data_IF_634440570923
#
_entry.id   IF_634440570923
#
_cell.length_a   1.000
_cell.length_b   1.000
_cell.length_c   1.000
_cell.angle_alpha   90.00
_cell.angle_beta   90.00
_cell.angle_gamma   90.00
#
_symmetry.space_group_name_H-M   'P 1'
#
loop_
_entity.id
_entity.type
_entity.pdbx_description
1 polymer ?
#
# COMPACT_ATOMS: atom_id res chain seq x y z
N UNK A 1 -27.87 -8.88 0.33
CA UNK A 1 -27.52 -8.03 -1.13
C UNK A 1 -26.32 -9.01 -1.74
N UNK A 2 -26.04 -9.88 -2.41
CA UNK A 2 -24.71 -10.58 -2.72
C UNK A 2 -23.97 -9.62 -3.31
N UNK A 3 -23.10 -9.23 -2.59
CA UNK A 3 -21.70 -8.13 -3.23
C UNK A 3 -21.27 -8.71 -4.38
N UNK A 4 -21.58 -7.61 -5.34
CA UNK A 4 -20.73 -8.38 -6.50
C UNK A 4 -19.56 -8.86 -6.97
N UNK A 5 -19.40 -10.07 -7.08
CA UNK A 5 -17.92 -10.34 -7.14
C UNK A 5 -16.89 -9.55 -7.87
N UNK A 6 -17.41 -8.39 -8.54
CA UNK A 6 -16.77 -7.30 -9.59
C UNK A 6 -16.15 -6.26 -8.45
N UNK A 7 -17.04 -6.01 -7.52
CA UNK A 7 -16.70 -4.96 -6.40
C UNK A 7 -15.99 -5.13 -5.70
N UNK A 8 -15.88 -6.74 -5.23
CA UNK A 8 -14.72 -7.64 -4.35
C UNK A 8 -13.74 -7.61 -4.82
N UNK A 9 -13.31 -8.15 -6.61
CA UNK A 9 -12.20 -7.58 -7.25
C UNK A 9 -11.17 -6.51 -7.26
N UNK A 10 -12.06 -5.34 -7.52
CA UNK A 10 -11.63 -4.08 -7.68
C UNK A 10 -11.52 -3.39 -5.97
N UNK A 11 -11.85 -3.66 -5.08
CA UNK A 11 -11.26 -3.46 -3.42
C UNK A 11 -10.14 -3.94 -3.35
N UNK A 12 -9.80 -5.36 -3.96
CA UNK A 12 -8.50 -5.82 -3.81
C UNK A 12 -7.52 -5.27 -4.44
N UNK A 13 -7.82 -5.07 -5.44
CA UNK A 13 -6.55 -4.41 -6.55
C UNK A 13 -6.42 -2.90 -5.80
N UNK A 14 -7.71 -1.93 -5.50
CA UNK A 14 -7.49 -0.63 -4.82
C UNK A 14 -6.74 -0.94 -3.69
N UNK A 15 -6.78 -2.03 -2.92
CA UNK A 15 -5.95 -1.44 -1.59
C UNK A 15 -4.56 -2.25 -1.68
N UNK A 16 -4.51 -3.49 -2.41
CA UNK A 16 -3.04 -3.90 -2.86
C UNK A 16 -2.11 -2.25 -3.46
N UNK A 17 -2.60 -1.26 -4.77
CA UNK A 17 -2.47 -0.73 -5.13
C UNK A 17 -2.01 0.62 -4.15
N UNK A 18 -3.07 0.84 -3.35
CA UNK A 18 -3.05 1.90 -2.66
C UNK A 18 -2.18 1.96 -1.46
N UNK A 19 -1.79 0.32 -0.97
CA UNK A 19 -0.68 0.25 0.42
C UNK A 19 0.85 0.12 -0.48
N UNK A 20 0.54 -0.08 -1.63
CA UNK A 20 2.45 -0.63 -1.96
C UNK A 20 2.49 0.68 -2.16
N UNK A 21 1.75 1.82 -3.08
CA UNK A 21 2.41 3.62 -3.15
C UNK A 21 2.25 4.19 -1.72
N UNK A 22 1.71 3.93 -0.71
CA UNK A 22 1.75 4.80 0.84
C UNK A 22 2.97 3.95 1.59
N UNK A 23 3.33 2.70 1.61
CA UNK A 23 4.54 2.23 1.89
C UNK A 23 5.98 2.46 1.81
N UNK A 24 5.78 2.88 -0.05
CA UNK A 24 6.87 3.41 -0.49
C UNK A 24 6.80 5.32 -0.51
N UNK A 25 5.69 5.96 -0.30
CA UNK A 25 6.06 7.16 0.13
C UNK A 25 6.14 7.59 1.29
N UNK A 26 6.04 7.16 2.20
CA UNK A 26 6.18 6.99 3.75
C UNK A 26 7.50 6.85 3.80
N UNK A 27 8.44 5.27 3.29
CA UNK A 27 9.66 5.57 3.12
C UNK A 27 10.84 6.89 2.78
N UNK A 28 10.34 7.31 1.44
CA UNK A 28 10.79 8.33 1.00
C UNK A 28 10.43 9.53 2.19
N UNK A 29 9.35 9.86 2.41
CA UNK A 29 9.68 11.07 3.28
C UNK A 29 10.33 10.48 4.39
N UNK A 30 10.11 9.76 4.99
CA UNK A 30 11.48 9.25 6.45
C UNK A 30 12.96 9.33 6.04
N UNK A 31 13.04 9.29 4.96
CA UNK A 31 14.56 9.54 3.93
C UNK A 31 14.58 10.85 3.67
N UNK A 32 13.56 11.54 3.55
CA UNK A 32 13.83 13.05 3.43
C UNK A 32 13.98 13.63 4.72
N UNK A 33 13.18 13.34 5.59
CA UNK A 33 12.87 14.16 6.64
C UNK A 33 14.09 14.23 7.76
N UNK A 34 14.73 12.45 8.08
CA UNK A 34 15.36 11.69 8.66
C UNK A 34 17.04 11.39 8.26
N UNK A 35 17.39 11.14 7.13
CA UNK A 35 18.44 11.18 6.54
C UNK A 35 19.28 12.27 5.82
N UNK A 36 18.13 13.12 6.07
CA UNK A 36 18.77 14.73 5.45
C UNK A 36 18.45 14.84 3.59
N UNK A 37 18.28 13.45 3.12
CA UNK A 37 18.64 13.55 1.40
C UNK A 37 18.22 15.12 0.81
N UNK A 38 17.01 15.88 1.21
CA UNK A 38 16.99 17.47 0.83
C UNK A 38 18.30 17.99 1.14
N UNK A 39 18.80 17.77 1.49
CA UNK A 39 20.18 18.79 2.35
C UNK A 39 21.23 18.19 1.28
N UNK A 40 21.15 16.94 1.16
CA UNK A 40 23.00 16.29 0.08
C UNK A 40 22.12 16.72 -1.06
N UNK A 41 20.82 17.11 -1.81
CA UNK A 41 20.57 16.97 -3.10
C UNK A 41 20.76 18.72 -3.25
N UNK A 42 20.39 19.31 -1.79
CA UNK A 42 20.34 20.88 -2.59
C UNK A 42 22.04 21.30 -2.26
N UNK A 43 22.82 20.60 -1.83
CA UNK A 43 24.44 20.75 -1.94
C UNK A 43 24.68 20.41 -3.30
N UNK A 44 24.19 19.53 -3.81
CA UNK A 44 24.91 19.02 -5.10
C UNK A 44 25.47 17.33 -4.90
N UNK A 45 25.70 17.27 -3.52
CA UNK A 45 26.69 16.13 -3.42
C UNK A 45 25.56 14.86 -4.06
N UNK A 46 24.16 14.65 -4.38
CA UNK A 46 23.80 13.42 -4.32
C UNK A 46 22.81 14.01 -5.62
N UNK A 47 22.50 13.07 -6.53
CA UNK A 47 22.15 13.34 -8.00
C UNK A 47 20.42 12.49 -7.99
N UNK A 48 19.63 12.72 -7.68
CA UNK A 48 18.39 12.53 -7.92
C UNK A 48 18.14 10.70 -8.74
N UNK A 49 19.05 10.31 -9.87
CA UNK A 49 19.02 8.96 -10.25
C UNK A 49 20.08 8.39 -9.83
N UNK A 50 21.13 8.52 -8.64
CA UNK A 50 22.02 7.99 -7.78
C UNK A 50 21.26 7.19 -7.02
N UNK A 51 20.43 8.50 -6.34
CA UNK A 51 19.58 8.09 -5.32
C UNK A 51 18.11 6.89 -5.15
N UNK A 52 17.95 6.79 -6.54
CA UNK A 52 16.77 5.72 -6.70
C UNK A 52 17.61 4.50 -7.25
N UNK A 53 18.62 4.57 -7.75
CA UNK A 53 19.62 3.15 -8.57
C UNK A 53 20.00 2.53 -7.29
N UNK A 54 20.53 3.17 -5.79
CA UNK A 54 20.92 2.55 -4.78
C UNK A 54 19.84 1.87 -4.38
N UNK A 55 18.32 2.79 -4.39
CA UNK A 55 17.76 2.35 -3.37
C UNK A 55 16.58 1.40 -4.25
N UNK A 56 16.82 1.52 -5.72
CA UNK A 56 15.58 0.32 -6.03
C UNK A 56 15.05 -0.99 -5.62
N UNK A 57 16.38 -1.72 -4.77
CA UNK A 57 16.02 -2.90 -4.39
C UNK A 57 15.38 -2.67 -3.05
N UNK A 58 15.33 -1.50 -2.68
CA UNK A 58 14.48 -1.69 -0.98
C UNK A 58 13.58 -1.06 -1.25
N UNK A 59 13.11 0.07 -2.06
CA UNK A 59 11.73 0.37 -2.42
C UNK A 59 10.92 -0.59 -3.08
N UNK A 60 11.83 -1.32 -4.08
CA UNK A 60 10.57 -2.52 -4.38
C UNK A 60 10.41 -3.23 -3.15
N UNK A 61 10.96 -3.75 -2.24
CA UNK A 61 10.65 -4.52 -1.32
C UNK A 61 9.88 -3.92 -0.39
N UNK A 62 10.06 -2.49 0.20
CA UNK A 62 8.53 -1.84 0.76
C UNK A 62 7.64 -1.96 -0.51
N UNK A 63 7.42 -1.67 -1.47
CA UNK A 63 6.79 -1.84 -2.37
C UNK A 63 5.70 -3.17 -1.88
N UNK A 64 6.66 -4.60 -2.52
CA UNK A 64 5.99 -5.65 -1.77
C UNK A 64 5.73 -6.11 -0.57
N UNK A 65 6.16 -5.00 0.65
CA UNK A 65 5.41 -5.74 1.82
C UNK A 65 3.99 -4.69 1.81
N UNK A 66 3.45 -3.77 1.10
CA UNK A 66 2.74 -2.64 0.96
C UNK A 66 1.43 -3.61 0.74
N UNK A 67 1.94 -4.22 -0.84
CA UNK A 67 1.25 -4.92 -1.34
C UNK A 67 0.61 -6.23 -0.59
N UNK A 68 1.59 -7.05 0.51
CA UNK A 68 0.86 -7.85 1.79
C UNK A 68 0.35 -7.01 2.55
N UNK A 69 0.69 -5.87 3.18
CA UNK A 69 -0.29 -5.38 4.12
C UNK A 69 -1.89 -5.13 3.19
N UNK A 70 -1.79 -4.49 2.18
CA UNK A 70 -3.50 -3.96 1.42
C UNK A 70 -3.72 -5.64 1.16
N UNK A 71 -3.20 -6.72 0.63
CA UNK A 71 -4.06 -7.94 0.99
C UNK A 71 -4.20 -8.63 2.39
N UNK A 72 -3.80 -8.45 3.36
CA UNK A 72 -4.09 -8.69 4.13
C UNK A 72 -5.45 -7.80 4.95
N UNK A 73 -5.34 -6.54 4.67
CA UNK A 73 -6.24 -5.94 5.26
C UNK A 73 -7.75 -6.39 4.62
N UNK A 74 -8.13 -6.59 3.50
CA UNK A 74 -8.77 -6.97 2.07
C UNK A 74 -9.34 -7.98 2.63
N UNK A 75 -8.42 -9.20 2.96
CA UNK A 75 -8.77 -10.56 3.55
C UNK A 75 -9.48 -10.02 4.95
N UNK A 76 -8.87 -9.51 5.51
CA UNK A 76 -10.13 -9.19 6.92
C UNK A 76 -11.78 -8.39 6.51
N UNK A 77 -11.54 -8.03 5.69
CA UNK A 77 -12.84 -6.90 5.18
C UNK A 77 -13.40 -7.80 5.00
N UNK A 78 -13.14 -8.81 3.92
CA UNK A 78 -13.51 -9.66 2.80
C UNK A 78 -13.95 -10.93 4.03
N UNK A 79 -13.45 -11.61 5.08
CA UNK A 79 -13.83 -12.34 5.88
C UNK A 79 -15.41 -11.70 7.13
N UNK A 80 -14.89 -10.55 7.25
CA UNK A 80 -15.90 -9.80 8.21
C UNK A 80 -17.46 -9.46 7.11
N UNK A 81 -17.09 -8.82 6.06
CA UNK A 81 -18.70 -9.13 4.98
C UNK A 81 -18.63 -10.24 4.56
N UNK A 82 -18.41 -11.35 5.00
CA UNK A 82 -19.16 -12.92 4.81
C UNK A 82 -19.88 -13.37 6.13
N UNK A 83 -19.04 -12.44 7.37
CA UNK A 83 -20.05 -12.94 9.06
C UNK A 83 -21.13 -12.22 9.36
N UNK A 84 -21.39 -10.69 9.17
CA UNK A 84 -22.02 -9.43 9.08
C UNK A 84 -23.17 -9.51 7.28
N UNK A 85 -23.85 -10.16 7.26
CA UNK A 85 -25.12 -9.88 6.16
C UNK A 85 -26.24 -10.42 7.25
N UNK A 86 -26.75 -8.83 8.16
CA UNK A 86 -27.81 -8.57 9.21
C UNK A 86 -29.23 -8.89 8.30
N UNK A 87 -28.74 -9.04 7.00
CA UNK A 87 -30.00 -8.91 5.96
C UNK A 87 -30.83 -10.71 6.16
N UNK A 88 -30.01 -11.77 6.53
CA UNK A 88 -30.07 -13.08 6.11
C UNK A 88 -31.31 -13.20 7.38
N UNK A 89 -31.26 -12.56 8.23
CA UNK A 89 -32.24 -12.60 9.52
C UNK A 89 -33.66 -12.41 9.06
N UNK A 90 -33.57 -11.85 7.60
CA UNK A 90 -35.40 -10.91 7.55
C UNK A 90 -35.75 -11.86 6.66
N UNK A 91 -35.07 -12.27 5.50
CA UNK A 91 -35.60 -13.40 4.26
C UNK A 91 -35.51 -14.86 4.40
N UNK A 92 -36.04 -15.07 5.60
CA UNK A 92 -36.38 -16.63 6.36
C UNK A 92 -37.75 -16.95 6.40
#
# INVERSE_FOLDING_TARGET
>A
MRVDTKVRICSLCYLVCAYAIVVVVMALFADFVVAGVAIDLWRGELTVTDYFELRKLLLLKLSGLGAIIGFVVWFFFYRKQSHHDPLDKYFK
#
